data_IF_957802387057
#
_entry.id   IF_957802387057
#
_cell.length_a   1.000
_cell.length_b   1.000
_cell.length_c   1.000
_cell.angle_alpha   90.00
_cell.angle_beta   90.00
_cell.angle_gamma   90.00
#
_symmetry.space_group_name_H-M   'P 1'
#
loop_
_entity.id
_entity.type
_entity.pdbx_description
1 polymer ?
#
# COMPACT_ATOMS: atom_id res chain seq x y z
N UNK A 1 19.19 -14.01 -19.08
CA UNK A 1 19.46 -12.32 -19.47
C UNK A 1 20.26 -11.71 -20.17
N UNK A 2 19.96 -10.78 -20.18
CA UNK A 2 20.77 -9.47 -20.68
C UNK A 2 21.39 -8.69 -19.68
N UNK A 3 21.44 -8.85 -18.05
CA UNK A 3 21.44 -8.29 -17.32
C UNK A 3 23.00 -8.52 -16.90
N UNK A 4 23.89 -7.54 -16.60
CA UNK A 4 25.60 -7.84 -16.75
C UNK A 4 26.20 -6.97 -14.98
N UNK A 5 25.42 -6.14 -14.66
CA UNK A 5 25.60 -5.72 -13.73
C UNK A 5 24.49 -4.58 -13.07
N UNK A 6 25.10 -4.01 -11.89
CA UNK A 6 24.04 -3.07 -10.95
C UNK A 6 25.12 -2.40 -10.47
N UNK A 7 24.65 -1.11 -11.34
CA UNK A 7 25.56 0.63 -10.98
C UNK A 7 24.70 1.18 -9.58
N UNK A 8 25.60 1.23 -8.54
CA UNK A 8 25.07 1.47 -7.33
C UNK A 8 25.78 3.31 -6.73
N UNK A 9 25.46 3.82 -5.92
CA UNK A 9 25.49 5.08 -5.55
C UNK A 9 25.50 5.22 -3.65
N UNK A 10 26.31 5.86 -3.52
CA UNK A 10 26.17 5.62 -1.76
C UNK A 10 25.38 6.97 -2.00
N UNK A 11 24.28 6.66 -0.63
CA UNK A 11 23.23 7.95 -0.28
C UNK A 11 23.59 8.06 1.37
N UNK A 12 23.78 9.02 1.38
CA UNK A 12 23.64 10.42 2.92
C UNK A 12 21.93 10.85 3.17
N UNK A 13 21.71 10.74 4.17
CA UNK A 13 20.21 11.27 4.43
C UNK A 13 20.62 12.32 5.38
N UNK A 14 19.98 13.64 4.34
CA UNK A 14 19.87 15.17 4.79
C UNK A 14 18.34 15.61 5.04
N UNK A 15 17.95 16.15 6.13
CA UNK A 15 17.12 17.22 6.21
C UNK A 15 17.03 18.14 5.23
N UNK A 16 16.19 18.58 4.80
CA UNK A 16 15.47 19.78 3.58
C UNK A 16 15.09 20.69 4.27
N UNK A 17 14.93 21.79 3.92
CA UNK A 17 14.45 23.04 4.71
C UNK A 17 12.99 22.74 5.01
N UNK A 18 12.18 21.63 4.94
CA UNK A 18 10.79 21.78 5.07
C UNK A 18 11.08 20.04 6.09
N UNK A 19 11.98 19.87 7.02
CA UNK A 19 12.65 18.97 7.84
C UNK A 19 12.59 17.69 7.07
N UNK A 20 11.83 17.46 5.85
CA UNK A 20 12.10 16.21 5.41
C UNK A 20 13.55 15.25 5.00
N UNK A 21 13.35 14.04 5.60
CA UNK A 21 14.91 13.63 5.09
C UNK A 21 14.74 13.15 3.62
N UNK A 22 15.58 14.04 3.26
CA UNK A 22 16.19 13.58 1.51
C UNK A 22 17.38 12.83 0.95
N UNK A 23 17.31 11.64 0.08
CA UNK A 23 18.61 11.25 -0.12
C UNK A 23 19.38 11.84 -1.31
N UNK A 24 20.90 12.23 -0.67
CA UNK A 24 21.62 12.78 -1.57
C UNK A 24 23.06 11.84 -1.72
N UNK A 25 23.14 11.36 -3.21
CA UNK A 25 24.04 10.98 -3.93
C UNK A 25 25.72 11.70 -2.91
N UNK A 26 26.65 10.50 -2.70
CA UNK A 26 27.50 10.97 -2.12
C UNK A 26 28.64 10.82 -3.77
N UNK A 27 29.00 11.91 -4.73
CA UNK A 27 29.90 11.78 -5.62
C UNK A 27 31.59 10.99 -5.36
N UNK A 28 31.93 10.08 -7.00
CA UNK A 28 32.84 9.48 -6.41
C UNK A 28 32.53 7.99 -5.87
N UNK A 29 31.50 7.97 -5.33
CA UNK A 29 31.25 6.69 -4.63
C UNK A 29 30.40 5.56 -5.45
N UNK A 30 30.49 5.80 -6.95
CA UNK A 30 29.80 4.68 -7.51
C UNK A 30 30.44 3.53 -7.67
N UNK A 31 29.62 2.26 -7.91
CA UNK A 31 29.99 1.09 -7.99
C UNK A 31 29.41 0.43 -8.65
N UNK A 32 30.14 -0.84 -9.47
CA UNK A 32 29.55 -1.50 -10.29
C UNK A 32 29.87 -2.90 -9.59
N UNK A 33 28.38 -3.92 -9.45
CA UNK A 33 28.19 -4.93 -8.73
C UNK A 33 27.92 -5.94 -10.04
N UNK A 34 28.52 -6.87 -10.21
CA UNK A 34 28.12 -8.68 -11.04
C UNK A 34 27.13 -8.48 -10.88
N UNK A 35 26.34 -8.57 -11.77
CA UNK A 35 24.67 -9.29 -11.40
C UNK A 35 24.37 -10.39 -13.04
N UNK A 36 23.39 -11.19 -12.93
CA UNK A 36 22.92 -12.08 -13.87
C UNK A 36 21.22 -11.50 -13.76
N UNK A 37 20.66 -11.50 -12.64
CA UNK A 37 19.54 -11.52 -12.18
C UNK A 37 19.27 -10.06 -11.27
N UNK A 38 18.12 -9.34 -11.59
CA UNK A 38 17.72 -8.62 -10.28
C UNK A 38 16.37 -8.67 -9.56
N UNK A 39 16.24 -8.90 -8.46
CA UNK A 39 14.80 -9.27 -8.07
C UNK A 39 14.75 -7.82 -7.23
N UNK A 40 13.41 -6.80 -7.61
CA UNK A 40 12.97 -6.00 -7.10
C UNK A 40 11.63 -5.73 -5.61
N UNK A 41 12.39 -6.17 -4.52
CA UNK A 41 11.41 -5.91 -3.78
C UNK A 41 10.82 -5.19 -2.91
N UNK A 42 10.30 -4.32 -3.77
CA UNK A 42 10.54 -2.33 -3.06
C UNK A 42 9.02 -2.72 -2.07
N UNK A 43 7.96 -3.61 -2.39
CA UNK A 43 6.67 -3.48 -1.87
C UNK A 43 5.79 -3.37 -3.10
N UNK A 44 4.56 -2.91 -2.84
CA UNK A 44 3.56 -2.00 -3.71
C UNK A 44 2.82 -0.78 -2.51
N UNK A 45 2.40 0.04 -4.10
CA UNK A 45 1.51 1.45 -3.36
C UNK A 45 0.34 1.02 -3.53
N UNK A 46 -0.09 0.35 -3.68
CA UNK A 46 -2.17 0.24 -3.71
C UNK A 46 -2.49 -1.29 -4.53
N UNK A 47 -3.56 -1.81 -4.48
CA UNK A 47 -4.16 -2.63 -5.06
C UNK A 47 -4.09 -2.24 -6.25
N UNK A 48 -4.27 -3.67 -7.43
CA UNK A 48 -4.92 -3.58 -9.01
C UNK A 48 -6.03 -2.44 -9.15
N UNK A 49 -5.23 -1.48 -10.17
CA UNK A 49 -6.24 -0.45 -10.08
C UNK A 49 -7.59 -0.87 -11.09
N UNK A 50 -7.42 -1.70 -12.30
CA UNK A 50 -8.64 -2.01 -13.12
C UNK A 50 -9.99 -2.35 -12.08
N UNK A 51 -9.80 -3.21 -11.10
CA UNK A 51 -10.92 -3.51 -10.66
C UNK A 51 -11.63 -2.62 -9.76
N UNK A 52 -11.06 -1.58 -8.94
CA UNK A 52 -10.88 -0.29 -8.50
C UNK A 52 -11.62 0.74 -9.54
N UNK A 53 -11.14 1.09 -10.90
CA UNK A 53 -11.57 2.15 -11.51
C UNK A 53 -12.88 1.47 -12.06
N UNK A 54 -13.17 0.03 -12.80
CA UNK A 54 -14.61 -0.62 -13.39
C UNK A 54 -15.48 -0.22 -12.09
N UNK A 55 -15.08 -0.23 -10.72
CA UNK A 55 -16.17 -0.54 -9.72
C UNK A 55 -16.27 1.41 -9.57
N UNK A 56 -15.58 2.47 -10.18
CA UNK A 56 -15.90 3.88 -9.96
C UNK A 56 -15.42 4.01 -8.25
N UNK A 57 -14.76 3.23 -7.80
CA UNK A 57 -14.25 3.32 -6.13
C UNK A 57 -13.35 4.50 -6.17
N UNK A 58 -13.69 5.57 -5.08
CA UNK A 58 -12.70 6.51 -4.74
C UNK A 58 -11.38 6.03 -4.38
N UNK A 59 -10.32 6.92 -4.13
CA UNK A 59 -8.69 6.28 -4.14
C UNK A 59 -8.72 7.68 -2.79
N UNK A 60 -7.45 7.22 -2.13
CA UNK A 60 -6.62 7.77 -0.97
C UNK A 60 -5.83 8.39 -1.75
N UNK A 61 -4.92 9.37 -1.20
CA UNK A 61 -3.41 9.84 -2.14
C UNK A 61 -2.59 8.61 -1.98
N UNK A 62 -2.76 7.54 -1.74
CA UNK A 62 -1.29 6.25 -1.93
C UNK A 62 -2.38 5.55 -2.50
N UNK A 63 -3.42 5.48 -3.56
CA UNK A 63 -4.45 4.67 -4.06
C UNK A 63 -5.10 3.74 -3.99
N UNK A 64 -4.69 3.60 -2.42
CA UNK A 64 -5.48 2.36 -1.81
C UNK A 64 -7.52 3.34 -2.24
N UNK A 65 -8.26 1.47 -1.82
CA UNK A 65 -9.59 2.04 -1.43
C UNK A 65 -9.98 3.32 -0.74
N UNK A 66 -10.30 3.67 -0.91
CA UNK A 66 -10.67 4.79 0.40
C UNK A 66 -11.93 3.99 0.95
N UNK A 67 -11.63 3.58 2.14
CA UNK A 67 -12.79 3.59 3.34
C UNK A 67 -12.06 4.17 4.88
N UNK A 68 -12.96 4.48 5.72
CA UNK A 68 -12.64 4.52 6.97
C UNK A 68 -12.79 3.94 7.89
N UNK A 69 -11.41 3.86 9.08
CA UNK A 69 -11.22 2.51 9.42
C UNK A 69 -12.23 2.54 10.68
N UNK A 70 -12.83 1.13 10.89
CA UNK A 70 -14.11 1.00 11.74
C UNK A 70 -15.37 0.96 10.82
N UNK A 71 -15.68 1.79 9.72
CA UNK A 71 -16.78 1.74 8.76
C UNK A 71 -16.38 0.99 7.67
N UNK A 72 -15.41 1.17 7.07
CA UNK A 72 -15.24 -0.01 6.13
C UNK A 72 -15.56 -0.12 4.84
N UNK A 73 -17.25 0.98 4.50
CA UNK A 73 -17.70 1.40 3.55
C UNK A 73 -16.75 1.79 2.48
N UNK A 74 -16.71 2.42 1.11
CA UNK A 74 -16.29 2.94 0.46
C UNK A 74 -17.52 3.74 -0.33
N UNK A 75 -16.94 4.17 -1.45
CA UNK A 75 -17.82 5.42 -2.15
C UNK A 75 -19.16 4.79 -2.36
N UNK A 76 -19.29 3.46 -2.93
CA UNK A 76 -20.14 2.60 -3.17
C UNK A 76 -20.76 1.82 -1.78
N UNK A 77 -22.17 1.87 -1.95
CA UNK A 77 -22.57 1.65 -0.30
C UNK A 77 -22.83 0.38 -0.49
N UNK A 78 -22.84 -0.28 -1.29
CA UNK A 78 -22.57 -1.81 -1.37
C UNK A 78 -21.37 -2.36 -1.50
N UNK A 79 -20.36 -1.64 -1.44
CA UNK A 79 -19.07 -2.16 -1.65
C UNK A 79 -18.15 -1.71 -0.39
N UNK A 80 -17.56 -2.70 0.28
CA UNK A 80 -16.41 -1.96 1.49
C UNK A 80 -15.00 -3.02 0.86
N UNK A 81 -13.93 -2.34 1.96
CA UNK A 81 -13.10 -2.38 2.11
C UNK A 81 -12.27 -2.63 3.20
N UNK A 82 -10.93 -4.03 3.43
CA UNK A 82 -10.06 -3.80 4.05
C UNK A 82 -8.96 -4.55 4.37
N UNK A 83 -8.04 -4.57 4.53
CA UNK A 83 -6.80 -5.24 4.74
C UNK A 83 -5.50 -4.56 4.09
N UNK A 84 -4.66 -4.81 3.08
CA UNK A 84 -4.04 -4.03 2.45
C UNK A 84 -4.41 -2.66 1.29
N UNK A 85 -5.20 -3.84 0.87
CA UNK A 85 -6.26 -2.82 -0.14
C UNK A 85 -6.71 -1.33 -0.09
N UNK A 86 -7.48 -1.42 1.58
CA UNK A 86 -7.34 -0.22 2.12
C UNK A 86 -6.89 0.67 2.95
N UNK A 87 -5.74 0.08 3.65
CA UNK A 87 -4.91 0.36 4.61
C UNK A 87 -3.29 0.72 3.93
N UNK A 88 -3.06 -0.18 2.75
CA UNK A 88 -1.85 -0.24 2.12
C UNK A 88 -1.07 -1.31 3.42
N UNK A 89 0.36 -1.85 2.43
CA UNK A 89 1.52 -2.57 2.99
C UNK A 89 1.41 -2.78 4.38
N UNK A 90 0.79 -4.23 5.24
CA UNK A 90 0.95 -4.13 6.42
C UNK A 90 1.04 -5.58 7.13
N UNK A 91 0.97 -6.16 7.94
CA UNK A 91 0.68 -7.38 9.03
C UNK A 91 -0.34 -8.24 8.29
N UNK A 92 -0.46 -9.61 8.72
CA UNK A 92 -1.27 -9.83 8.40
C UNK A 92 -2.48 -10.37 9.50
N UNK A 93 -2.06 -10.17 10.91
CA UNK A 93 -2.77 -9.58 11.77
C UNK A 93 -3.26 -8.59 11.56
N UNK A 94 -3.55 -7.35 10.63
CA UNK A 94 -3.89 -6.30 10.44
C UNK A 94 -5.24 -6.43 9.74
N UNK A 95 -4.43 -7.92 8.32
CA UNK A 95 -5.76 -7.78 7.32
C UNK A 95 -6.94 -8.66 8.18
N UNK A 96 -6.35 -9.71 9.54
CA UNK A 96 -7.14 -10.66 9.86
C UNK A 96 -8.15 -9.70 10.87
N UNK A 97 -7.69 -8.71 11.12
CA UNK A 97 -8.41 -7.56 12.69
C UNK A 97 -9.59 -6.93 11.54
N UNK A 98 -9.35 -6.48 10.12
CA UNK A 98 -9.74 -5.51 9.35
C UNK A 98 -10.72 -6.01 8.89
N UNK A 99 -10.71 -7.85 8.51
CA UNK A 99 -11.21 -8.72 7.62
C UNK A 99 -12.44 -8.52 8.72
N UNK A 100 -12.16 -9.16 9.98
CA UNK A 100 -13.40 -9.01 10.94
C UNK A 100 -14.27 -7.74 10.91
N UNK A 101 -13.55 -6.83 11.11
CA UNK A 101 -14.29 -5.43 11.06
C UNK A 101 -15.61 -5.48 10.25
N UNK A 102 -14.95 -5.64 9.09
CA UNK A 102 -15.72 -5.07 7.65
C UNK A 102 -16.81 -5.98 7.66
N UNK A 103 -16.23 -7.54 8.05
CA UNK A 103 -17.81 -8.66 8.45
C UNK A 103 -18.94 -8.16 9.09
N UNK A 104 -18.09 -7.75 10.50
CA UNK A 104 -19.32 -6.71 11.00
C UNK A 104 -19.98 -5.58 10.40
N UNK A 105 -19.21 -5.10 9.90
CA UNK A 105 -19.69 -3.48 9.27
C UNK A 105 -21.11 -4.30 8.10
N UNK A 106 -20.39 -5.19 7.33
CA UNK A 106 -21.37 -5.71 6.27
C UNK A 106 -22.77 -6.31 6.54
N UNK A 107 -22.15 -7.19 7.67
CA UNK A 107 -23.74 -7.81 8.22
C UNK A 107 -24.95 -6.83 8.79
N UNK A 108 -23.87 -5.83 9.81
CA UNK A 108 -24.78 -4.28 10.25
C UNK A 108 -25.57 -3.69 9.09
N UNK A 109 -24.82 -3.53 7.64
CA UNK A 109 -25.61 -2.92 6.53
C UNK A 109 -27.00 -3.86 5.95
N UNK A 110 -26.79 -5.55 6.23
CA UNK A 110 -27.19 -6.08 5.48
C UNK A 110 -28.70 -6.47 6.36
N UNK A 111 -28.15 -6.35 7.99
CA UNK A 111 -29.62 -6.55 8.74
C UNK A 111 -30.20 -5.71 9.49
N UNK A 112 -29.23 -4.27 9.94
CA UNK A 112 -29.39 -3.46 10.29
C UNK A 112 -28.92 -3.30 11.59
N UNK A 113 -28.71 -4.76 12.20
CA UNK A 113 -27.74 -4.65 13.64
C UNK A 113 -26.82 -5.64 12.94
N UNK A 114 -25.90 -6.43 14.26
CA UNK A 114 -24.84 -6.84 14.58
C UNK A 114 -24.96 -7.33 16.11
N UNK A 115 -24.69 -8.76 15.65
CA UNK A 115 -24.39 -9.70 16.71
C UNK A 115 -22.55 -9.89 17.04
N UNK A 116 -21.63 -9.82 15.50
CA UNK A 116 -20.75 -9.61 15.37
C UNK A 116 -20.01 -8.57 16.46
N UNK A 117 -18.81 -9.19 16.76
CA UNK A 117 -17.91 -8.70 17.98
C UNK A 117 -17.35 -7.39 16.89
#
# INVERSE_FOLDING_TARGET
>A
GNVKAVHTVEVLWERNEKGAFIPKHVPGTERVIPAQLVLLAMGFLGPEQPLVDALGLEKDVRSNIKADYGKYATSHSKVFAAGDCRRGQSLVVWAINEGREVARECDRFLMGHTDLP
#
